data_IF_634967389935
#
_entry.id   IF_634967389935
#
_cell.length_a   1.000
_cell.length_b   1.000
_cell.length_c   1.000
_cell.angle_alpha   90.00
_cell.angle_beta   90.00
_cell.angle_gamma   90.00
#
_symmetry.space_group_name_H-M   'P 1'
#
loop_
_entity.id
_entity.type
_entity.pdbx_description
1 polymer ?
#
# COMPACT_ATOMS: atom_id res chain seq x y z
N UNK A 1 6.04 2.10 -2.33
CA UNK A 1 4.77 2.11 -1.33
C UNK A 1 4.24 3.75 -1.50
N UNK A 2 3.03 3.90 -1.85
CA UNK A 2 1.97 4.89 -2.27
C UNK A 2 1.35 5.04 -0.33
N UNK A 3 0.65 6.20 0.23
CA UNK A 3 0.03 6.68 1.46
C UNK A 3 -0.56 7.77 0.97
N UNK A 4 -1.85 7.86 1.39
CA UNK A 4 -2.60 8.90 1.40
C UNK A 4 -3.08 9.14 3.38
N UNK A 5 -3.52 10.31 3.42
CA UNK A 5 -3.84 10.29 4.80
C UNK A 5 -4.48 11.69 4.69
N UNK A 6 -6.11 11.36 5.01
CA UNK A 6 -7.45 11.76 5.34
C UNK A 6 -8.42 11.09 5.72
N UNK A 7 -9.97 11.60 5.72
CA UNK A 7 -10.82 11.37 6.48
C UNK A 7 -10.99 9.59 5.50
N UNK A 8 -11.89 8.90 5.50
CA UNK A 8 -12.39 7.69 4.62
C UNK A 8 -13.22 8.14 3.61
N UNK A 9 -13.11 8.36 2.51
CA UNK A 9 -13.76 9.39 1.31
C UNK A 9 -13.16 8.72 0.54
N UNK A 10 -13.50 9.45 -1.01
CA UNK A 10 -13.51 9.55 -2.23
C UNK A 10 -12.24 9.65 -2.57
N UNK A 11 -12.30 11.13 -2.46
CA UNK A 11 -11.34 12.43 -2.69
C UNK A 11 -9.70 11.44 -1.84
N UNK A 12 -9.67 11.09 -0.92
CA UNK A 12 -8.45 10.20 -0.15
C UNK A 12 -7.95 8.95 -0.68
N UNK A 13 -9.02 8.43 -1.44
CA UNK A 13 -9.03 7.19 -2.18
C UNK A 13 -8.18 7.72 -3.58
N UNK A 14 -8.93 8.74 -4.38
CA UNK A 14 -8.05 9.22 -5.29
C UNK A 14 -6.75 9.67 -5.11
N UNK A 15 -6.54 10.68 -4.51
CA UNK A 15 -5.11 11.02 -4.08
C UNK A 15 -4.00 10.05 -3.98
N UNK A 16 -4.74 8.44 -3.42
CA UNK A 16 -3.81 7.08 -3.01
C UNK A 16 -3.66 6.83 -4.67
N UNK A 17 -4.45 6.94 -5.29
CA UNK A 17 -4.41 6.29 -6.67
C UNK A 17 -3.80 7.55 -7.61
N UNK A 18 -3.98 8.45 -8.00
CA UNK A 18 -2.98 9.64 -8.45
C UNK A 18 -2.03 9.29 -8.36
N UNK A 19 -0.93 8.92 -6.62
CA UNK A 19 0.26 8.83 -6.29
C UNK A 19 1.13 7.63 -7.14
N UNK A 20 -0.20 6.58 -6.92
CA UNK A 20 0.49 5.42 -7.25
C UNK A 20 0.49 5.91 -9.05
N UNK A 21 0.23 6.25 -9.87
CA UNK A 21 0.19 6.18 -11.13
C UNK A 21 1.65 7.33 -11.21
N UNK A 22 1.81 7.81 -10.45
CA UNK A 22 2.83 9.13 -10.61
C UNK A 22 3.87 8.25 -10.67
N UNK A 23 4.26 7.05 -9.49
CA UNK A 23 5.03 6.65 -8.90
C UNK A 23 5.95 5.04 -9.87
N UNK A 24 4.92 4.56 -10.84
CA UNK A 24 5.06 3.41 -11.06
C UNK A 24 4.96 3.80 -13.00
N UNK A 25 5.98 2.96 -13.28
CA UNK A 25 4.99 3.46 -14.67
C UNK A 25 3.86 2.98 -15.69
N UNK A 26 3.80 3.89 -16.52
CA UNK A 26 2.35 3.63 -16.99
C UNK A 26 1.93 2.17 -17.25
N UNK A 27 1.09 1.32 -16.93
CA UNK A 27 0.66 -0.16 -17.65
C UNK A 27 0.50 -0.07 -19.07
N UNK A 28 0.83 -0.76 -20.38
CA UNK A 28 0.35 -1.14 -21.19
C UNK A 28 -0.49 -2.37 -21.19
N UNK A 29 -0.65 -2.32 -22.81
CA UNK A 29 -1.70 -4.11 -22.77
C UNK A 29 -1.24 -5.26 -22.61
N UNK A 30 0.06 -5.14 -22.92
CA UNK A 30 1.22 -6.32 -23.12
C UNK A 30 1.62 -6.13 -21.66
N UNK A 31 1.63 -5.60 -20.94
CA UNK A 31 2.53 -5.19 -19.47
C UNK A 31 1.40 -4.75 -18.46
N UNK A 32 0.11 -5.40 -17.86
CA UNK A 32 -0.93 -5.28 -17.25
C UNK A 32 -0.46 -5.13 -15.82
N UNK A 33 -0.81 -4.30 -15.05
CA UNK A 33 -0.81 -4.33 -13.79
C UNK A 33 -1.81 -4.87 -13.03
N UNK A 34 -1.54 -5.75 -11.94
CA UNK A 34 -2.17 -6.54 -10.93
C UNK A 34 -2.90 -5.77 -9.75
N UNK A 35 -3.63 -5.22 -9.28
CA UNK A 35 -4.32 -4.44 -8.29
C UNK A 35 -5.66 -5.71 -7.62
N UNK A 36 -5.21 -6.23 -6.16
CA UNK A 36 -5.71 -6.38 -5.25
C UNK A 36 -6.31 -5.79 -4.04
N UNK A 37 -7.79 -5.13 -3.89
CA UNK A 37 -7.73 -4.83 -2.73
C UNK A 37 -8.55 -5.92 -1.80
N UNK A 38 -8.98 -4.93 -0.52
CA UNK A 38 -10.51 -5.08 -0.02
C UNK A 38 -11.70 -4.78 -0.69
N UNK A 39 -12.97 -5.14 -0.15
CA UNK A 39 -14.12 -5.04 -0.98
C UNK A 39 -14.45 -3.74 -0.79
N UNK A 40 -13.63 -2.75 -0.78
CA UNK A 40 -14.25 -1.51 -0.63
C UNK A 40 -14.37 -0.68 -1.98
N UNK A 41 -15.55 -0.09 -1.64
CA UNK A 41 -16.19 0.58 -3.44
C UNK A 41 -15.24 1.73 -3.65
N UNK A 42 -14.77 2.51 -2.77
CA UNK A 42 -13.85 3.76 -3.23
C UNK A 42 -12.91 3.04 -4.66
N UNK A 43 -12.50 1.71 -3.80
CA UNK A 43 -11.37 1.45 -4.66
C UNK A 43 -11.69 1.56 -6.28
N UNK A 44 -13.03 0.73 -6.09
CA UNK A 44 -13.63 0.29 -7.35
C UNK A 44 -13.57 1.41 -8.23
N UNK A 45 -13.70 2.39 -7.66
CA UNK A 45 -14.37 4.09 -8.57
C UNK A 45 -13.05 4.48 -8.79
N UNK A 46 -12.01 4.67 -7.97
CA UNK A 46 -10.73 5.29 -8.09
C UNK A 46 -9.35 4.87 -9.21
N UNK A 47 -9.58 3.38 -9.50
CA UNK A 47 -8.62 2.64 -10.38
C UNK A 47 -8.78 3.20 -11.79
N UNK A 48 -10.07 2.82 -12.42
CA UNK A 48 -10.54 3.54 -13.66
C UNK A 48 -10.12 5.12 -13.86
N UNK A 49 -10.06 5.93 -13.32
CA UNK A 49 -9.50 7.39 -13.04
C UNK A 49 -8.09 7.69 -13.57
N UNK A 50 -7.77 6.91 -13.03
CA UNK A 50 -6.16 7.34 -13.02
C UNK A 50 -5.32 5.49 -13.78
N UNK A 51 -6.26 4.69 -14.32
CA UNK A 51 -5.64 3.73 -14.78
C UNK A 51 -6.47 3.23 -15.90
N UNK A 52 -6.00 2.71 -17.77
CA UNK A 52 -7.05 2.51 -18.60
C UNK A 52 -7.37 1.24 -18.62
N UNK A 53 -8.41 0.90 -18.17
CA UNK A 53 -9.31 -0.63 -17.90
C UNK A 53 -8.53 -1.87 -18.52
N UNK A 54 -8.09 -1.58 -19.71
CA UNK A 54 -7.40 -2.41 -20.74
C UNK A 54 -6.30 -2.89 -20.67
N UNK A 55 -5.39 -1.83 -19.68
CA UNK A 55 -4.29 -1.95 -19.01
C UNK A 55 -3.86 -2.62 -17.44
N UNK A 56 -5.05 -2.86 -17.23
CA UNK A 56 -4.80 -3.45 -15.67
C UNK A 56 -5.65 -4.89 -15.43
N UNK A 57 -5.65 -5.34 -14.48
CA UNK A 57 -6.35 -6.51 -13.63
C UNK A 57 -6.75 -6.22 -12.13
N UNK A 58 -7.78 -5.95 -11.96
CA UNK A 58 -8.34 -5.63 -10.63
C UNK A 58 -8.87 -6.84 -10.11
N UNK A 59 -8.86 -7.21 -8.86
CA UNK A 59 -9.63 -8.41 -7.83
C UNK A 59 -9.65 -7.80 -6.56
N UNK A 60 -10.80 -8.54 -5.76
CA UNK A 60 -11.06 -7.47 -4.79
C UNK A 60 -11.43 -8.82 -4.01
N UNK A 61 -10.64 -8.97 -2.53
CA UNK A 61 -10.88 -10.12 -1.03
C UNK A 61 -12.44 -9.35 -0.60
N UNK A 62 -13.56 -10.00 -0.57
CA UNK A 62 -14.64 -9.23 0.39
C UNK A 62 -14.40 -10.32 1.63
N UNK A 63 -14.91 -10.00 2.45
CA UNK A 63 -14.53 -10.33 3.97
C UNK A 63 -16.35 -10.11 4.03
N UNK A 64 -16.80 -11.32 3.75
CA UNK A 64 -18.17 -11.01 5.08
C UNK A 64 -18.31 -11.25 6.17
N UNK A 65 -19.50 -10.38 7.21
CA UNK A 65 -19.30 -10.21 8.87
C UNK A 65 -20.60 -10.46 9.12
N UNK A 66 -20.60 -10.74 10.28
CA UNK A 66 -21.77 -11.10 10.84
C UNK A 66 -21.16 -10.47 12.66
N UNK A 67 -22.21 -9.84 12.97
CA UNK A 67 -21.90 -9.28 14.47
C UNK A 67 -19.93 -9.08 14.48
N UNK A 68 -19.64 -8.33 13.29
CA UNK A 68 -18.64 -8.13 13.56
C UNK A 68 -17.39 -9.06 13.04
N UNK A 69 -17.92 -10.18 13.62
CA UNK A 69 -17.03 -11.44 12.79
C UNK A 69 -16.59 -11.87 11.50
N UNK A 70 -15.51 -12.75 10.83
CA UNK A 70 -15.54 -12.63 9.94
C UNK A 70 -16.13 -14.41 9.68
N UNK A 71 -17.29 -14.20 8.88
CA UNK A 71 -17.56 -15.54 8.85
C UNK A 71 -17.78 -16.16 7.45
N UNK A 72 -16.90 -15.48 6.11
CA UNK A 72 -16.28 -16.01 4.89
C UNK A 72 -15.27 -14.85 4.37
N UNK A 73 -14.85 -15.81 3.48
CA UNK A 73 -13.78 -14.94 2.82
C UNK A 73 -14.39 -15.15 1.23
N UNK A 74 -14.51 -14.30 0.29
CA UNK A 74 -14.91 -14.43 -1.05
C UNK A 74 -13.68 -13.66 -2.37
N UNK A 75 -13.58 -13.70 -3.05
CA UNK A 75 -12.74 -12.88 -3.75
C UNK A 75 -13.41 -12.55 -5.41
N UNK A 76 -13.29 -11.86 -5.88
CA UNK A 76 -14.11 -11.27 -6.77
C UNK A 76 -13.23 -10.46 -7.71
N UNK A 77 -13.45 -10.88 -9.48
CA UNK A 77 -12.55 -10.36 -10.43
C UNK A 77 -13.71 -9.21 -10.53
N UNK A 78 -12.83 -8.18 -10.61
CA UNK A 78 -13.66 -6.63 -10.68
C UNK A 78 -13.50 -5.86 -12.23
N UNK A 79 -12.15 -5.72 -12.63
CA UNK A 79 -11.75 -5.51 -14.43
C UNK A 79 -10.85 -6.41 -14.94
N UNK A 80 -10.24 -6.93 -16.08
CA UNK A 80 -9.41 -7.74 -16.71
C UNK A 80 -9.78 -9.22 -16.69
N UNK A 81 -8.61 -10.05 -16.37
CA UNK A 81 -8.86 -11.64 -16.26
C UNK A 81 -7.10 -11.86 -15.22
N UNK A 82 -7.20 -11.53 -13.90
CA UNK A 82 -6.51 -11.76 -12.87
C UNK A 82 -6.85 -13.35 -12.21
N UNK A 83 -5.94 -14.69 -12.31
CA UNK A 83 -6.21 -15.72 -11.39
C UNK A 83 -6.70 -15.49 -10.26
N UNK A 84 -7.79 -16.48 -9.39
CA UNK A 84 -7.95 -15.93 -8.53
C UNK A 84 -7.27 -16.50 -6.98
N UNK A 85 -6.25 -17.33 -7.65
CA UNK A 85 -4.88 -17.57 -6.71
C UNK A 85 -3.92 -16.25 -6.37
N UNK A 86 -4.05 -15.36 -7.42
CA UNK A 86 -3.53 -14.15 -7.11
C UNK A 86 -3.89 -13.08 -6.28
N UNK A 87 -5.41 -13.37 -6.16
CA UNK A 87 -5.83 -11.88 -5.55
C UNK A 87 -6.03 -12.55 -4.01
N UNK A 88 -4.85 -11.43 -3.96
CA UNK A 88 -4.33 -11.56 -2.25
C UNK A 88 -4.02 -9.96 -1.48
N UNK A 89 -4.37 -9.70 -0.14
CA UNK A 89 -4.50 -8.46 0.52
C UNK A 89 -3.52 -8.75 1.40
N UNK A 90 -2.31 -10.35 2.13
CA UNK A 90 -2.01 -10.23 2.95
C UNK A 90 -0.63 -9.29 3.38
N UNK A 91 -0.35 -9.26 2.45
CA UNK A 91 0.87 -8.08 1.78
C UNK A 91 0.65 -6.50 2.91
N UNK A 92 -0.64 -6.11 2.31
CA UNK A 92 -1.24 -5.08 3.04
C UNK A 92 -1.68 -5.42 4.56
N UNK A 93 -2.17 -6.71 4.47
CA UNK A 93 -2.65 -6.72 5.80
C UNK A 93 -1.52 -7.05 7.06
N UNK A 94 -0.38 -7.56 6.69
CA UNK A 94 0.81 -7.86 7.39
C UNK A 94 1.31 -6.92 7.97
N UNK A 95 1.24 -5.34 6.76
CA UNK A 95 2.08 -4.39 6.87
C UNK A 95 1.09 -3.35 7.76
N UNK A 96 -0.59 -3.25 7.64
CA UNK A 96 -0.81 -2.45 8.24
C UNK A 96 -1.54 -3.24 10.05
N UNK A 97 -1.21 -4.60 10.30
CA UNK A 97 -0.44 -4.99 11.67
C UNK A 97 0.39 -4.95 12.29
N UNK A 98 2.13 -4.89 11.49
CA UNK A 98 2.89 -3.92 11.86
C UNK A 98 3.01 -2.69 12.17
N UNK A 99 2.30 -1.91 11.30
CA UNK A 99 2.10 -0.17 11.68
C UNK A 99 1.23 0.00 12.86
N UNK A 100 0.63 -0.97 13.07
CA UNK A 100 -0.63 -1.02 14.42
C UNK A 100 0.14 -1.18 15.93
N UNK A 101 0.81 -2.46 15.55
CA UNK A 101 1.97 -2.70 16.68
C UNK A 101 3.35 -1.92 17.13
N UNK A 102 3.64 -1.18 16.08
CA UNK A 102 4.83 -0.39 16.27
C UNK A 102 4.35 1.32 16.79
N UNK A 103 2.80 1.34 16.38
CA UNK A 103 2.68 3.13 16.52
C UNK A 103 1.34 3.04 16.77
N UNK A 104 1.42 3.47 18.37
CA UNK A 104 0.23 3.59 19.49
C UNK A 104 -1.18 4.11 18.56
N UNK A 105 -0.58 5.38 17.63
CA UNK A 105 -1.97 5.90 16.78
C UNK A 105 -2.74 5.57 15.89
N UNK A 106 -2.14 4.40 15.49
CA UNK A 106 -2.94 3.52 14.32
C UNK A 106 -3.37 1.94 14.81
N UNK A 107 -3.80 2.06 16.35
CA UNK A 107 -4.11 0.70 17.45
C UNK A 107 -5.57 1.41 17.17
N UNK A 108 -6.26 0.57 16.30
CA UNK A 108 -8.15 0.83 16.80
C UNK A 108 -8.70 0.83 18.20
N UNK A 109 -9.46 1.42 18.62
CA UNK A 109 -10.42 2.30 19.74
C UNK A 109 -9.12 2.73 20.80
N UNK A 110 -7.92 3.48 20.26
CA UNK A 110 -7.01 3.64 21.38
C UNK A 110 -7.12 5.41 21.78
N UNK A 111 -6.80 5.63 22.74
CA UNK A 111 -6.65 7.64 23.18
C UNK A 111 -5.35 8.10 22.57
N UNK A 112 -4.34 6.91 22.08
CA UNK A 112 -3.49 7.64 21.41
C UNK A 112 -3.48 8.30 20.15
N UNK A 113 -4.57 8.88 19.66
CA UNK A 113 -4.39 9.57 18.05
C UNK A 113 -3.82 10.29 17.84
N UNK A 114 -3.38 10.33 16.70
CA UNK A 114 -2.39 11.55 15.89
C UNK A 114 -3.31 13.32 16.16
N UNK A 115 -2.62 14.24 16.40
CA UNK A 115 -3.29 15.04 16.35
C UNK A 115 -3.10 16.07 15.19
N UNK A 116 -1.95 15.88 14.38
CA UNK A 116 -1.78 16.51 13.30
C UNK A 116 -1.60 15.52 12.17
N UNK A 117 -2.08 16.16 11.07
CA UNK A 117 -1.88 15.22 9.58
C UNK A 117 -0.82 15.46 9.38
N UNK A 118 0.34 16.11 9.64
CA UNK A 118 1.35 16.00 9.29
C UNK A 118 2.59 15.02 10.05
N UNK A 119 2.70 15.42 11.66
CA UNK A 119 2.93 13.92 12.10
C UNK A 119 2.62 12.15 11.77
N UNK A 120 0.87 12.19 11.32
CA UNK A 120 1.22 10.67 10.41
C UNK A 120 1.83 10.88 9.42
N UNK A 121 1.68 11.91 8.33
CA UNK A 121 2.73 11.30 7.54
C UNK A 121 3.88 10.84 7.42
N UNK A 122 4.95 11.93 8.26
CA UNK A 122 6.44 11.38 8.37
C UNK A 122 6.37 10.57 9.38
N UNK A 123 5.42 9.51 9.95
CA UNK A 123 5.45 8.64 11.09
C UNK A 123 5.61 7.08 10.09
N UNK A 124 5.11 7.48 8.80
CA UNK A 124 4.09 6.78 7.70
C UNK A 124 5.69 6.84 6.72
N UNK A 125 6.46 7.63 6.68
CA UNK A 125 8.00 7.95 5.78
C UNK A 125 8.62 7.15 6.99
N UNK A 126 9.23 7.11 7.56
CA UNK A 126 9.39 6.60 8.28
C UNK A 126 10.01 5.18 8.70
N UNK A 127 8.27 4.87 9.06
CA UNK A 127 7.63 3.35 8.75
C UNK A 127 8.54 2.47 7.22
N UNK A 128 7.55 2.87 6.62
CA UNK A 128 8.13 2.80 4.97
C UNK A 128 9.37 2.95 4.75
N UNK A 129 10.10 3.85 4.83
CA UNK A 129 11.73 3.42 5.02
C UNK A 129 12.10 2.15 5.30
N UNK A 130 12.05 2.02 6.75
CA UNK A 130 12.49 1.41 7.71
C UNK A 130 11.97 -0.59 6.98
N UNK A 131 10.83 -0.60 6.48
CA UNK A 131 9.77 -1.76 6.07
C UNK A 131 10.76 -2.23 4.71
N UNK A 132 11.02 -0.56 3.95
CA UNK A 132 11.16 -1.37 2.27
C UNK A 132 13.01 -1.04 2.41
N UNK A 133 13.96 -0.71 3.30
CA UNK A 133 15.31 -0.63 3.35
C UNK A 133 16.09 -1.36 4.31
N UNK A 134 15.48 -1.22 5.01
CA UNK A 134 16.10 -1.80 6.55
C UNK A 134 15.75 -3.22 7.46
N UNK A 135 14.46 -3.23 7.16
CA UNK A 135 13.56 -4.19 7.74
C UNK A 135 13.75 -5.63 6.88
N UNK A 136 14.48 -6.92 7.03
CA UNK A 136 14.65 -7.76 5.84
C UNK A 136 13.52 -9.06 6.50
N UNK A 137 13.01 -9.95 5.65
CA UNK A 137 12.43 -11.19 5.77
C UNK A 137 13.56 -11.94 5.02
N UNK A 138 14.08 -13.24 5.44
CA UNK A 138 14.32 -14.31 4.81
C UNK A 138 16.24 -13.21 4.20
N UNK A 139 16.57 -12.54 4.95
CA UNK A 139 17.79 -11.96 4.37
C UNK A 139 17.59 -11.03 3.41
N UNK A 140 16.56 -10.37 2.80
CA UNK A 140 16.23 -9.74 1.56
C UNK A 140 15.09 -8.52 2.25
N UNK A 141 15.53 -7.39 1.62
CA UNK A 141 14.37 -6.55 2.23
C UNK A 141 13.31 -6.54 0.72
N UNK A 142 12.15 -5.42 0.63
CA UNK A 142 11.44 -5.14 -0.16
C UNK A 142 12.32 -4.91 -1.39
N UNK A 143 13.03 -3.46 -0.77
CA UNK A 143 13.66 -2.20 -1.98
C UNK A 143 14.74 -3.21 -2.68
N UNK A 144 15.04 -4.77 -2.14
CA UNK A 144 16.66 -5.88 -2.81
C UNK A 144 15.91 -6.67 -3.62
N UNK A 145 14.48 -6.49 -3.34
CA UNK A 145 13.40 -7.63 -4.65
C UNK A 145 13.15 -6.92 -5.51
N UNK A 146 13.35 -5.52 -5.51
CA UNK A 146 12.90 -4.68 -6.48
C UNK A 146 14.03 -3.75 -7.07
N UNK A 147 15.10 -4.55 -6.83
CA UNK A 147 16.82 -4.31 -7.55
C UNK A 147 16.94 -3.04 -7.06
N UNK A 148 16.87 -2.25 -6.38
CA UNK A 148 16.74 -0.64 -5.76
C UNK A 148 18.10 -0.60 -4.86
N UNK A 149 18.34 -1.89 -3.92
CA UNK A 149 19.76 -2.12 -3.36
C UNK A 149 20.07 -3.23 -3.42
N UNK A 150 21.41 -3.31 -3.45
CA UNK A 150 22.00 -4.34 -3.41
C UNK A 150 22.52 -5.14 -2.07
N UNK A 151 21.34 -4.86 -1.18
CA UNK A 151 22.19 -4.61 0.71
C UNK A 151 21.17 -4.43 1.44
N UNK A 152 21.22 -4.62 2.88
CA UNK A 152 20.37 -4.21 4.13
C UNK A 152 20.80 -2.67 4.16
N UNK A 153 20.17 -1.75 4.47
CA UNK A 153 20.92 -0.64 4.63
C UNK A 153 20.18 -0.60 6.19
N UNK A 154 20.89 0.51 6.70
CA UNK A 154 21.29 0.80 8.25
C UNK A 154 20.75 1.85 8.21
N UNK A 155 20.59 2.63 9.41
CA UNK A 155 19.72 4.10 9.62
C UNK A 155 21.00 5.10 9.46
N UNK A 156 21.96 4.94 9.50
CA UNK A 156 23.38 5.47 9.31
C UNK A 156 23.36 5.85 7.98
N UNK A 157 22.95 4.60 7.09
CA UNK A 157 23.65 4.84 5.56
C UNK A 157 22.61 5.76 4.93
N UNK A 158 21.48 5.58 5.97
CA UNK A 158 20.03 6.57 5.32
C UNK A 158 20.31 8.09 5.56
N UNK A 159 20.99 8.14 6.49
CA UNK A 159 20.75 9.79 6.97
C UNK A 159 22.86 10.37 6.50
N UNK A 160 23.49 9.43 6.35
CA UNK A 160 24.18 9.89 5.75
C UNK A 160 24.10 10.09 3.95
N UNK A 161 23.38 9.68 3.37
CA UNK A 161 22.98 9.82 1.67
C UNK A 161 23.19 11.55 1.61
N UNK A 162 23.84 11.95 0.95
CA UNK A 162 23.72 12.86 0.65
C UNK A 162 22.71 13.87 -0.56
N UNK A 163 21.51 14.26 -0.12
CA UNK A 163 20.64 14.31 -1.71
C UNK A 163 20.82 15.47 -2.15
N UNK A 164 21.70 15.04 -3.45
CA UNK A 164 21.93 16.32 -4.23
C UNK A 164 20.77 16.76 -5.14
N UNK A 165 20.13 17.60 -4.54
CA UNK A 165 19.04 18.90 -5.02
C UNK A 165 19.98 19.03 -6.74
N UNK A 166 19.34 18.71 -7.90
CA UNK A 166 19.45 19.77 -8.59
C UNK A 166 18.41 20.91 -8.52
N UNK A 167 18.86 22.09 -8.10
CA UNK A 167 18.55 23.28 -8.45
C UNK A 167 18.37 23.66 -9.48
#
# INVERSE_FOLDING_TARGET
>A
MAFSVGKWIQDTCDELYELIAKRTQQPTYYNKINFCTDGNEQNENAIPKFFNKDCVNYGQVIKDKEEQKVIGIHKRKVIGNIPFDEIAINNVDGFCSKLRARAGCFVRKTRNFAKKRKQIKNLLHITQTNHNFIESAKWKTPAMKEGLTKRILSWNDIFNKRLSFNI
#
